data_IF_680719786534
#
_entry.id   IF_680719786534
#
_cell.length_a   1.000
_cell.length_b   1.000
_cell.length_c   1.000
_cell.angle_alpha   90.00
_cell.angle_beta   90.00
_cell.angle_gamma   90.00
#
_symmetry.space_group_name_H-M   'P 1'
#
loop_
_entity.id
_entity.type
_entity.pdbx_description
1 polymer ?
#
# COMPACT_ATOMS: atom_id res chain seq x y z
N UNK A 1 -10.08 13.53 1.07
CA UNK A 1 -10.24 14.00 0.11
C UNK A 1 -11.38 14.82 0.65
N UNK A 2 -12.50 14.89 1.12
CA UNK A 2 -12.99 15.79 1.71
C UNK A 2 -12.79 16.98 2.34
N UNK A 3 -11.53 16.82 3.22
CA UNK A 3 -10.83 18.44 3.85
C UNK A 3 -10.49 19.15 2.76
N UNK A 4 -9.89 18.64 1.15
CA UNK A 4 -9.20 19.73 0.60
C UNK A 4 -10.69 20.11 -0.50
N UNK A 5 -11.38 19.07 -0.71
CA UNK A 5 -12.61 19.54 -1.50
C UNK A 5 -12.89 21.14 -0.61
N UNK A 6 -13.79 20.93 0.60
CA UNK A 6 -13.87 22.44 1.77
C UNK A 6 -13.03 23.23 1.70
N UNK A 7 -11.24 22.97 1.22
CA UNK A 7 -10.51 23.58 1.92
C UNK A 7 -10.68 24.80 0.30
N UNK A 8 -10.73 24.25 -0.87
CA UNK A 8 -10.64 24.98 -2.44
C UNK A 8 -11.79 25.46 -3.04
N UNK A 9 -13.28 24.82 -2.15
CA UNK A 9 -14.69 25.08 -2.60
C UNK A 9 -15.35 26.47 -2.43
N UNK A 10 -15.57 27.38 -3.57
CA UNK A 10 -16.04 28.20 -3.48
C UNK A 10 -17.40 28.54 -2.33
N UNK A 11 -17.52 29.61 -1.57
CA UNK A 11 -18.01 29.73 -1.08
C UNK A 11 -18.46 28.89 0.31
N UNK A 12 -17.09 28.37 0.78
CA UNK A 12 -16.66 27.61 2.07
C UNK A 12 -16.26 28.49 3.04
N UNK A 13 -17.05 28.32 4.00
CA UNK A 13 -16.88 28.69 5.40
C UNK A 13 -15.39 28.89 6.03
N UNK A 14 -14.15 30.11 6.05
CA UNK A 14 -13.17 29.34 6.84
C UNK A 14 -12.75 29.42 7.94
N UNK A 15 -14.16 29.22 8.76
CA UNK A 15 -13.79 28.83 10.04
C UNK A 15 -14.01 27.38 10.10
N UNK A 16 -14.47 26.45 8.81
CA UNK A 16 -14.36 24.78 9.57
C UNK A 16 -12.80 24.43 9.92
N UNK A 17 -11.74 25.42 9.60
CA UNK A 17 -10.02 25.27 9.50
C UNK A 17 -9.29 25.94 10.31
N UNK A 18 -10.22 26.57 11.36
CA UNK A 18 -9.83 27.04 12.65
C UNK A 18 -9.23 26.03 13.95
N UNK A 19 -7.83 26.02 14.09
CA UNK A 19 -7.38 25.41 15.31
C UNK A 19 -6.45 24.38 14.22
N UNK A 20 -7.24 24.09 13.14
CA UNK A 20 -6.39 23.23 12.10
C UNK A 20 -4.78 23.79 12.21
N UNK A 21 -3.88 23.07 11.82
CA UNK A 21 -2.56 23.27 11.51
C UNK A 21 -2.23 24.65 10.22
N UNK A 22 -3.24 24.24 9.56
CA UNK A 22 -2.98 24.79 8.03
C UNK A 22 -3.84 26.15 8.25
N UNK A 23 -4.55 26.59 9.62
CA UNK A 23 -5.00 28.14 9.93
C UNK A 23 -3.65 28.88 10.18
N UNK A 24 -2.93 28.24 10.77
CA UNK A 24 -1.34 28.57 10.77
C UNK A 24 -0.42 29.40 9.66
N UNK A 25 -1.30 28.87 8.44
CA UNK A 25 -0.56 29.28 7.44
C UNK A 25 -1.51 30.22 6.47
N UNK A 26 -0.83 31.72 7.17
CA UNK A 26 -2.34 32.79 6.33
C UNK A 26 -2.43 33.10 5.83
N UNK A 27 -1.10 32.98 4.35
CA UNK A 27 -1.01 33.43 3.30
C UNK A 27 -1.32 32.36 2.38
N UNK A 28 -0.94 31.11 2.92
CA UNK A 28 -1.85 29.70 1.73
C UNK A 28 -3.72 29.76 2.03
N UNK A 29 -3.99 30.27 3.45
CA UNK A 29 -5.35 30.71 3.84
C UNK A 29 -6.26 31.66 2.85
N UNK A 30 -5.54 33.08 2.60
CA UNK A 30 -5.43 33.80 1.95
C UNK A 30 -6.00 33.68 0.46
N UNK A 31 -4.77 33.00 -0.14
CA UNK A 31 -4.92 33.03 -1.38
C UNK A 31 -5.39 31.61 -1.95
N UNK A 32 -5.69 30.48 -0.88
CA UNK A 32 -6.46 29.22 -1.72
C UNK A 32 -7.98 29.54 -1.31
N UNK A 33 -8.02 29.56 0.23
CA UNK A 33 -9.60 28.67 0.66
C UNK A 33 -10.77 29.45 0.30
N UNK A 34 -11.67 28.74 -0.16
CA UNK A 34 -13.19 28.82 -0.50
C UNK A 34 -12.94 29.61 -2.23
N UNK A 35 -12.35 29.96 -2.93
CA UNK A 35 -12.00 30.27 -4.02
C UNK A 35 -12.15 29.78 -5.13
N UNK A 36 -12.76 28.59 -5.00
CA UNK A 36 -11.98 27.66 -6.64
C UNK A 36 -13.12 26.92 -7.08
N UNK A 37 -13.82 26.66 -7.70
CA UNK A 37 -14.83 25.92 -8.32
C UNK A 37 -13.78 24.55 -8.61
N UNK A 38 -14.98 23.49 -7.35
CA UNK A 38 -14.34 22.13 -6.96
C UNK A 38 -15.40 20.97 -7.84
N UNK A 39 -14.56 20.02 -8.40
CA UNK A 39 -15.41 18.52 -8.88
C UNK A 39 -14.94 17.49 -8.23
N UNK A 40 -15.41 16.94 -7.47
CA UNK A 40 -15.08 15.99 -6.66
C UNK A 40 -15.72 14.48 -6.36
N UNK A 41 -15.18 13.89 -7.03
CA UNK A 41 -16.11 12.32 -7.54
C UNK A 41 -15.11 10.97 -6.87
N UNK A 42 -16.00 10.56 -5.90
CA UNK A 42 -15.61 9.12 -5.32
C UNK A 42 -15.81 7.83 -6.04
N UNK A 43 -14.66 7.17 -6.94
CA UNK A 43 -14.82 5.84 -7.32
C UNK A 43 -15.22 4.77 -6.97
N UNK A 44 -15.46 4.77 -5.75
CA UNK A 44 -15.49 3.20 -4.79
C UNK A 44 -16.86 2.71 -4.89
N UNK A 45 -17.57 3.38 -5.84
CA UNK A 45 -18.85 2.20 -6.07
C UNK A 45 -18.92 1.73 -7.60
N UNK A 46 -17.76 2.48 -8.31
CA UNK A 46 -17.76 2.05 -9.41
C UNK A 46 -17.20 0.88 -9.70
N UNK A 47 -18.23 -0.13 -10.68
CA UNK A 47 -17.74 -0.94 -10.61
C UNK A 47 -19.06 -2.38 -11.15
N UNK A 48 -19.10 -3.13 -11.47
CA UNK A 48 -20.17 -4.22 -11.84
C UNK A 48 -20.02 -5.48 -12.61
N UNK A 49 -20.94 -6.34 -12.39
CA UNK A 49 -20.79 -7.83 -13.34
C UNK A 49 -20.22 -8.08 -14.51
N UNK A 50 -20.43 -6.64 -15.53
CA UNK A 50 -19.69 -6.52 -16.88
C UNK A 50 -19.55 -4.91 -16.89
N UNK A 51 -18.95 -4.93 -18.39
CA UNK A 51 -18.57 -3.34 -18.46
C UNK A 51 -19.54 -2.33 -18.87
N UNK A 52 -20.68 -2.89 -19.13
CA UNK A 52 -21.25 -1.76 -19.62
C UNK A 52 -22.38 -1.52 -17.79
N UNK A 53 -22.19 -2.32 -16.80
CA UNK A 53 -22.50 -2.04 -15.96
C UNK A 53 -21.84 -1.23 -14.84
N UNK A 54 -20.76 -1.47 -15.47
CA UNK A 54 -19.81 -0.52 -14.39
C UNK A 54 -19.76 0.90 -14.96
N UNK A 55 -19.58 1.24 -16.56
CA UNK A 55 -19.80 2.19 -17.15
C UNK A 55 -20.89 3.00 -16.66
N UNK A 56 -22.34 2.63 -16.87
CA UNK A 56 -23.44 3.10 -16.06
C UNK A 56 -23.25 3.62 -14.68
N UNK A 57 -22.62 2.72 -13.89
CA UNK A 57 -21.85 3.22 -12.48
C UNK A 57 -21.40 4.71 -12.83
N UNK A 58 -20.34 4.57 -13.80
CA UNK A 58 -19.04 6.10 -13.76
C UNK A 58 -20.02 6.64 -14.60
N UNK A 59 -21.04 6.94 -15.51
CA UNK A 59 -22.11 7.47 -15.65
C UNK A 59 -22.88 8.09 -14.36
N UNK A 60 -23.27 7.61 -13.23
CA UNK A 60 -24.09 7.71 -12.46
C UNK A 60 -22.74 8.61 -11.70
N UNK A 61 -21.88 8.22 -11.40
CA UNK A 61 -20.97 9.08 -10.44
C UNK A 61 -20.58 10.03 -10.76
N UNK A 62 -20.64 10.68 -12.32
CA UNK A 62 -20.15 11.91 -12.80
C UNK A 62 -21.18 12.80 -13.16
N UNK A 63 -22.65 12.40 -13.27
CA UNK A 63 -23.72 12.83 -13.59
C UNK A 63 -23.77 13.33 -13.04
N UNK A 64 -24.30 12.87 -11.28
CA UNK A 64 -24.53 13.30 -9.77
C UNK A 64 -23.42 14.34 -9.35
N UNK A 65 -22.69 14.21 -9.78
CA UNK A 65 -21.55 15.24 -9.33
C UNK A 65 -21.63 16.25 -9.77
N UNK A 66 -21.81 16.37 -11.32
CA UNK A 66 -22.26 17.38 -12.53
C UNK A 66 -23.73 18.09 -11.88
N UNK A 67 -24.88 17.76 -11.57
CA UNK A 67 -25.69 18.16 -11.25
C UNK A 67 -25.70 18.75 -9.80
N UNK A 68 -24.58 19.37 -9.20
CA UNK A 68 -24.38 20.05 -7.98
C UNK A 68 -24.06 21.53 -8.68
N UNK A 69 -24.22 21.60 -9.82
CA UNK A 69 -23.80 22.67 -10.62
C UNK A 69 -25.09 22.94 -11.90
N UNK A 70 -26.19 22.60 -11.07
CA UNK A 70 -27.96 22.62 -12.53
C UNK A 70 -27.79 24.50 -12.32
N UNK A 71 -27.35 24.90 -11.67
CA UNK A 71 -27.69 26.52 -12.18
C UNK A 71 -26.68 26.96 -13.47
N UNK A 72 -25.72 25.99 -13.82
CA UNK A 72 -24.87 26.29 -15.16
C UNK A 72 -26.02 25.99 -16.55
N UNK A 73 -27.32 25.38 -16.35
CA UNK A 73 -28.01 25.38 -17.04
C UNK A 73 -28.70 26.48 -17.72
N UNK A 74 -29.22 27.24 -16.78
CA UNK A 74 -29.60 28.66 -16.99
C UNK A 74 -28.20 29.85 -16.85
N UNK A 75 -27.03 29.66 -16.96
CA UNK A 75 -26.28 31.09 -16.72
C UNK A 75 -26.50 31.56 -17.85
N UNK A 76 -26.42 33.07 -17.96
CA UNK A 76 -26.29 33.93 -18.93
C UNK A 76 -24.43 33.95 -19.48
N UNK A 77 -24.02 33.48 -18.48
CA UNK A 77 -22.04 33.38 -18.80
C UNK A 77 -21.76 32.55 -19.73
N UNK A 78 -22.69 31.24 -19.74
CA UNK A 78 -22.53 30.56 -21.15
C UNK A 78 -23.14 30.67 -21.64
N UNK A 79 -22.93 30.47 -23.10
CA UNK A 79 -23.58 29.97 -24.57
C UNK A 79 -24.11 29.66 -24.58
N UNK A 80 -25.51 29.38 -25.10
CA UNK A 80 -26.34 28.25 -25.99
C UNK A 80 -25.52 26.94 -26.24
N UNK A 81 -24.38 26.95 -27.07
CA UNK A 81 -23.62 25.74 -27.42
C UNK A 81 -22.88 25.25 -26.48
N UNK A 82 -22.57 25.86 -24.91
CA UNK A 82 -21.59 25.39 -23.58
C UNK A 82 -22.78 24.68 -22.86
N UNK A 83 -24.22 25.31 -22.69
CA UNK A 83 -25.55 25.02 -22.03
C UNK A 83 -25.69 23.68 -22.62
N UNK A 84 -25.64 23.14 -23.83
CA UNK A 84 -26.30 22.20 -24.45
C UNK A 84 -25.07 20.97 -23.99
N UNK A 85 -23.34 21.27 -23.83
CA UNK A 85 -22.80 20.26 -23.78
C UNK A 85 -22.82 20.16 -22.04
N UNK A 86 -23.31 20.88 -21.41
CA UNK A 86 -23.42 20.42 -20.19
C UNK A 86 -24.61 20.16 -19.88
N UNK A 87 -25.75 20.10 -20.76
CA UNK A 87 -26.66 19.48 -20.65
C UNK A 87 -26.83 18.02 -20.84
N UNK A 88 -25.90 17.46 -21.92
CA UNK A 88 -25.77 16.32 -22.42
C UNK A 88 -24.69 15.63 -21.35
N UNK A 89 -24.13 16.30 -20.17
CA UNK A 89 -23.86 15.31 -19.20
C UNK A 89 -24.53 14.34 -18.04
N UNK A 90 -25.75 15.91 -17.96
CA UNK A 90 -26.90 15.77 -16.58
C UNK A 90 -28.01 15.29 -17.80
N UNK A 91 -28.25 15.25 -18.82
CA UNK A 91 -29.59 14.43 -18.76
C UNK A 91 -30.03 13.33 -18.51
N UNK A 92 -31.25 13.29 -17.82
CA UNK A 92 -31.68 11.99 -17.81
C UNK A 92 -31.95 11.08 -18.65
N UNK A 93 -31.99 9.36 -18.30
CA UNK A 93 -32.62 8.15 -19.10
C UNK A 93 -34.09 8.32 -18.47
N UNK A 94 -34.27 7.37 -19.65
CA UNK A 94 -35.79 6.83 -18.80
C UNK A 94 -35.87 6.09 -17.71
N UNK A 95 -34.72 5.73 -17.61
CA UNK A 95 -34.90 4.78 -15.69
C UNK A 95 -34.43 5.76 -14.53
N UNK A 96 -34.30 7.11 -14.97
CA UNK A 96 -33.76 7.65 -14.22
C UNK A 96 -31.94 8.12 -13.63
N UNK A 97 -31.34 7.23 -14.96
CA UNK A 97 -29.76 7.22 -14.93
C UNK A 97 -29.34 8.29 -15.46
N UNK A 98 -28.28 8.55 -16.26
CA UNK A 98 -27.69 9.31 -17.24
C UNK A 98 -27.38 8.60 -18.39
N UNK A 99 -28.10 9.60 -19.79
CA UNK A 99 -28.12 9.39 -20.72
C UNK A 99 -26.90 9.81 -21.28
N UNK A 100 -25.33 9.58 -20.68
CA UNK A 100 -24.33 10.08 -21.71
C UNK A 100 -24.11 9.32 -22.70
N UNK A 101 -23.39 9.52 -23.61
CA UNK A 101 -22.86 8.57 -24.85
C UNK A 101 -21.54 8.44 -24.15
N UNK A 102 -20.99 7.16 -24.95
CA UNK A 102 -19.42 7.11 -24.37
C UNK A 102 -18.35 8.26 -24.64
N UNK A 103 -18.53 9.03 -25.91
CA UNK A 103 -18.08 10.21 -25.78
C UNK A 103 -18.37 11.58 -24.90
N UNK A 104 -19.57 11.59 -24.24
CA UNK A 104 -19.76 12.50 -23.93
C UNK A 104 -19.14 12.01 -22.14
N UNK A 105 -19.40 10.92 -22.16
CA UNK A 105 -18.58 10.57 -20.73
C UNK A 105 -17.11 10.55 -20.80
N UNK A 106 -15.98 10.31 -21.66
CA UNK A 106 -15.01 10.81 -21.52
C UNK A 106 -14.87 12.43 -21.49
N UNK A 107 -15.31 12.88 -22.28
CA UNK A 107 -15.29 14.62 -22.24
C UNK A 107 -15.87 15.07 -20.82
N UNK A 108 -16.37 14.24 -20.00
CA UNK A 108 -17.19 14.78 -19.23
C UNK A 108 -16.58 15.97 -18.11
N UNK A 109 -15.65 15.56 -17.57
CA UNK A 109 -14.72 16.05 -16.92
C UNK A 109 -14.14 17.61 -17.56
N UNK A 110 -13.84 17.41 -18.31
CA UNK A 110 -13.15 18.58 -19.47
C UNK A 110 -14.53 19.71 -19.46
N UNK A 111 -15.58 19.16 -20.07
CA UNK A 111 -17.01 20.10 -20.17
C UNK A 111 -17.09 20.70 -19.21
N UNK A 112 -17.37 20.04 -17.81
CA UNK A 112 -17.58 20.17 -16.60
C UNK A 112 -16.62 21.61 -16.25
N UNK A 113 -15.46 21.41 -16.15
CA UNK A 113 -14.10 22.41 -16.02
C UNK A 113 -14.24 23.58 -16.81
N UNK A 114 -14.35 23.47 -18.20
CA UNK A 114 -14.69 24.70 -18.71
C UNK A 114 -15.93 25.45 -18.74
N UNK A 115 -16.95 24.65 -18.43
CA UNK A 115 -18.05 25.42 -17.87
C UNK A 115 -18.12 26.38 -16.99
N UNK A 116 -17.54 25.72 -15.58
CA UNK A 116 -17.43 26.22 -13.97
C UNK A 116 -16.50 27.43 -14.13
N UNK A 117 -15.07 26.90 -14.98
CA UNK A 117 -13.87 28.48 -15.05
C UNK A 117 -14.86 29.85 -15.90
N UNK A 118 -15.58 28.81 -16.76
CA UNK A 118 -16.35 30.32 -17.41
C UNK A 118 -17.29 31.28 -16.35
N UNK A 119 -18.43 30.02 -15.52
CA UNK A 119 -18.77 31.01 -14.38
C UNK A 119 -17.97 31.28 -13.47
N UNK A 120 -17.34 30.85 -12.78
CA UNK A 120 -16.48 31.59 -11.86
C UNK A 120 -15.37 32.10 -12.32
N UNK A 121 -15.18 32.36 -13.13
CA UNK A 121 -13.50 33.19 -13.79
C UNK A 121 -12.70 33.05 -12.99
N UNK A 122 -12.54 31.27 -12.36
CA UNK A 122 -11.52 30.47 -11.96
C UNK A 122 -11.13 29.38 -12.44
N UNK A 123 -10.14 28.75 -12.65
CA UNK A 123 -10.08 27.69 -12.77
C UNK A 123 -10.41 26.50 -11.93
N UNK A 124 -10.58 25.26 -12.32
CA UNK A 124 -11.17 24.32 -11.54
C UNK A 124 -10.13 23.53 -10.95
N UNK A 125 -10.49 22.64 -9.43
CA UNK A 125 -9.90 22.16 -8.32
C UNK A 125 -10.27 20.54 -9.20
N UNK A 126 -10.14 19.28 -9.15
CA UNK A 126 -10.57 18.40 -9.86
C UNK A 126 -10.20 17.02 -8.77
N UNK A 127 -10.85 16.65 -7.91
CA UNK A 127 -10.83 15.68 -6.76
C UNK A 127 -11.11 14.38 -6.87
N UNK A 128 -10.37 13.00 -7.13
CA UNK A 128 -10.86 11.69 -7.67
C UNK A 128 -10.39 11.25 -6.03
N UNK A 129 -10.85 10.53 -5.55
CA UNK A 129 -10.84 9.72 -4.66
C UNK A 129 -10.73 7.89 -5.00
N UNK A 130 -10.23 7.16 -4.75
CA UNK A 130 -10.64 5.29 -5.24
C UNK A 130 -10.37 5.59 -6.67
N UNK A 131 -9.47 6.39 -7.70
CA UNK A 131 -9.05 5.61 -8.61
C UNK A 131 -9.34 4.18 -9.55
N UNK A 132 -8.54 3.64 -8.67
CA UNK A 132 -7.84 2.55 -8.81
C UNK A 132 -9.26 1.38 -8.69
N UNK A 133 -10.09 1.49 -7.50
CA UNK A 133 -11.36 0.52 -7.25
C UNK A 133 -12.17 0.25 -8.86
N UNK A 134 -12.39 0.68 -9.45
CA UNK A 134 -13.28 0.32 -11.05
C UNK A 134 -11.73 -0.65 -11.64
N UNK A 135 -10.49 -0.56 -11.33
CA UNK A 135 -9.85 -1.53 -12.52
C UNK A 135 -9.69 -2.91 -11.55
N UNK A 136 -9.61 -2.41 -10.12
CA UNK A 136 -9.68 -4.01 -9.19
C UNK A 136 -10.95 -4.77 -9.92
N UNK A 137 -11.95 -3.75 -9.75
CA UNK A 137 -13.43 -4.69 -10.01
C UNK A 137 -13.84 -4.97 -11.01
N UNK A 138 -12.78 -4.37 -12.29
CA UNK A 138 -12.89 -4.95 -13.95
C UNK A 138 -11.41 -6.13 -13.98
N UNK A 139 -10.58 -6.13 -13.45
CA UNK A 139 -9.68 -7.62 -13.41
C UNK A 139 -10.72 -8.32 -12.88
N UNK A 140 -11.30 -8.21 -11.01
CA UNK A 140 -11.62 -9.65 -10.76
C UNK A 140 -13.16 -10.11 -11.63
N UNK A 141 -13.84 -9.25 -12.79
CA UNK A 141 -14.51 -9.70 -13.45
C UNK A 141 -14.68 -10.08 -15.28
N UNK A 142 -13.50 -9.50 -15.76
CA UNK A 142 -12.96 -10.05 -16.95
C UNK A 142 -12.80 -9.00 -18.05
N UNK A 143 -12.89 -7.47 -17.31
CA UNK A 143 -13.31 -6.21 -18.05
C UNK A 143 -12.09 -5.18 -18.25
N UNK A 144 -11.37 -5.32 -17.46
CA UNK A 144 -9.85 -4.97 -17.07
C UNK A 144 -9.89 -3.98 -18.33
N UNK A 145 -9.06 -4.71 -19.62
CA UNK A 145 -8.60 -3.43 -20.40
C UNK A 145 -9.53 -2.52 -21.38
N UNK A 146 -11.14 -2.75 -21.23
CA UNK A 146 -11.96 -1.99 -21.74
C UNK A 146 -12.06 -0.95 -20.50
N UNK A 147 -11.86 -0.97 -19.00
CA UNK A 147 -12.27 -0.61 -17.98
C UNK A 147 -10.96 0.75 -18.23
N UNK A 148 -9.59 0.03 -18.61
CA UNK A 148 -8.33 0.74 -18.54
C UNK A 148 -8.35 1.50 -19.68
N UNK A 149 -9.06 1.54 -20.96
CA UNK A 149 -9.28 2.31 -21.97
C UNK A 149 -10.25 3.12 -21.40
N UNK A 150 -11.31 3.37 -20.88
CA UNK A 150 -12.14 4.19 -20.54
C UNK A 150 -11.40 5.30 -19.70
N UNK A 151 -10.76 4.59 -18.72
CA UNK A 151 -10.53 5.90 -17.13
C UNK A 151 -9.69 6.47 -18.18
N UNK A 152 -8.44 6.15 -18.94
CA UNK A 152 -7.48 6.84 -19.72
C UNK A 152 -8.03 7.70 -20.37
N UNK A 153 -9.06 7.77 -21.17
CA UNK A 153 -9.67 8.54 -22.05
C UNK A 153 -10.43 9.30 -20.92
N UNK A 154 -11.04 9.57 -20.31
CA UNK A 154 -11.86 10.00 -19.05
C UNK A 154 -10.20 11.07 -18.44
N UNK A 155 -9.24 10.71 -17.96
CA UNK A 155 -8.26 11.17 -17.34
C UNK A 155 -7.70 12.06 -18.54
N UNK A 156 -6.94 11.78 -19.82
CA UNK A 156 -6.87 11.93 -20.74
C UNK A 156 -7.05 13.48 -21.04
N UNK A 157 -8.59 13.62 -21.37
CA UNK A 157 -8.87 14.65 -21.38
C UNK A 157 -8.72 15.67 -20.43
N UNK A 158 -9.59 15.05 -19.13
CA UNK A 158 -9.58 16.29 -17.81
C UNK A 158 -8.13 17.10 -18.13
N UNK A 159 -6.99 15.51 -17.59
CA UNK A 159 -6.13 16.65 -16.81
C UNK A 159 -4.65 17.14 -18.19
N UNK A 160 -4.44 16.38 -19.59
CA UNK A 160 -3.45 16.40 -20.40
C UNK A 160 -3.63 17.57 -21.26
N UNK A 161 -5.27 18.10 -21.48
CA UNK A 161 -5.41 19.53 -22.18
C UNK A 161 -6.47 20.24 -22.00
N UNK A 162 -6.47 20.49 -20.92
CA UNK A 162 -7.55 20.81 -19.67
C UNK A 162 -7.01 22.32 -19.12
N UNK A 163 -7.09 23.39 -20.17
CA UNK A 163 -6.72 24.72 -19.57
C UNK A 163 -7.74 25.51 -18.62
N UNK A 164 -8.56 24.89 -18.36
CA UNK A 164 -9.10 25.02 -16.96
C UNK A 164 -8.87 24.54 -15.61
N UNK A 165 -7.97 23.60 -15.53
CA UNK A 165 -7.60 22.93 -14.80
C UNK A 165 -5.81 23.47 -14.11
N UNK A 166 -6.74 24.14 -12.43
CA UNK A 166 -5.46 24.48 -11.54
C UNK A 166 -4.86 23.19 -10.98
N UNK A 167 -5.58 22.35 -10.39
CA UNK A 167 -4.90 21.57 -9.71
C UNK A 167 -5.77 20.16 -10.15
N UNK A 168 -5.41 18.92 -9.66
CA UNK A 168 -5.80 17.33 -9.75
C UNK A 168 -5.36 17.25 -8.85
N UNK A 169 -5.94 16.45 -7.55
CA UNK A 169 -5.57 14.93 -6.81
C UNK A 169 -6.51 13.90 -7.25
N UNK A 170 -5.41 12.86 -7.34
CA UNK A 170 -5.90 11.77 -7.04
C UNK A 170 -5.97 10.42 -6.05
N UNK A 171 -6.58 9.95 -5.40
CA UNK A 171 -5.97 8.94 -4.48
C UNK A 171 -6.45 7.78 -4.65
N UNK A 172 -5.66 6.50 -4.53
CA UNK A 172 -5.86 5.05 -4.36
C UNK A 172 -5.02 4.04 -3.79
N UNK A 173 -5.27 3.16 -3.60
CA UNK A 173 -4.77 2.29 -2.42
C UNK A 173 -3.90 1.15 -2.99
N UNK A 174 -4.27 0.71 -4.23
CA UNK A 174 -3.46 0.49 -5.39
C UNK A 174 -2.17 0.48 -6.20
N UNK A 175 -1.03 0.65 -5.94
CA UNK A 175 0.01 0.81 -7.08
C UNK A 175 -0.70 0.20 -8.64
N UNK A 176 -1.38 0.93 -9.32
CA UNK A 176 -1.60 0.35 -10.55
C UNK A 176 -0.25 0.90 -11.08
N UNK A 177 0.28 0.21 -12.14
CA UNK A 177 1.44 0.13 -12.72
C UNK A 177 1.34 1.22 -14.16
N UNK A 178 2.13 2.34 -13.39
CA UNK A 178 2.38 3.65 -13.80
C UNK A 178 2.13 3.37 -15.86
N UNK A 179 2.29 1.85 -15.96
CA UNK A 179 1.91 1.77 -17.59
C UNK A 179 0.86 1.65 -18.34
N UNK A 180 0.03 1.44 -17.83
CA UNK A 180 -1.65 1.59 -18.00
C UNK A 180 -2.29 2.33 -17.90
N UNK A 181 -2.49 3.43 -16.89
CA UNK A 181 -3.74 4.53 -17.03
C UNK A 181 -2.81 5.89 -17.25
N UNK A 182 -1.86 5.68 -16.65
CA UNK A 182 -1.37 7.42 -16.81
C UNK A 182 -0.18 7.47 -17.95
N UNK A 183 0.25 6.54 -18.81
CA UNK A 183 1.13 6.71 -20.21
C UNK A 183 0.41 7.54 -20.80
N UNK A 184 1.16 8.65 -21.02
CA UNK A 184 1.31 9.88 -22.00
C UNK A 184 0.51 11.33 -20.75
N UNK A 185 0.57 11.01 -19.56
CA UNK A 185 0.30 12.03 -18.45
C UNK A 185 1.54 12.47 -18.13
N UNK A 186 2.12 14.00 -18.85
CA UNK A 186 3.49 13.42 -18.09
C UNK A 186 3.72 14.51 -17.07
N UNK A 187 2.40 15.34 -16.37
CA UNK A 187 2.66 16.10 -15.65
C UNK A 187 2.22 16.07 -13.99
N UNK A 188 2.28 14.53 -13.58
CA UNK A 188 1.48 13.74 -12.31
C UNK A 188 2.82 13.57 -11.64
N UNK A 189 2.90 13.89 -10.06
CA UNK A 189 3.58 13.59 -9.51
C UNK A 189 3.34 12.22 -9.03
N UNK A 190 3.60 11.46 -8.51
CA UNK A 190 2.69 10.12 -7.52
C UNK A 190 3.65 10.16 -6.45
N UNK A 191 3.13 10.11 -5.44
CA UNK A 191 3.81 9.98 -4.05
C UNK A 191 2.76 8.87 -3.07
N UNK A 192 3.72 7.75 -2.76
CA UNK A 192 3.55 6.10 -1.51
C UNK A 192 3.57 6.93 -0.19
N UNK A 193 3.41 5.72 0.00
CA UNK A 193 3.25 5.41 1.58
C UNK A 193 4.88 5.71 2.20
N UNK A 194 5.43 5.26 1.07
CA UNK A 194 6.88 4.72 1.03
C UNK A 194 8.27 6.26 0.93
N UNK A 195 7.10 7.20 -0.07
CA UNK A 195 8.18 8.72 0.05
C UNK A 195 8.13 9.31 1.56
N UNK A 196 9.57 9.60 1.55
CA UNK A 196 9.52 10.75 2.91
C UNK A 196 8.90 12.18 2.48
N UNK A 197 8.97 12.76 1.34
CA UNK A 197 8.02 13.89 1.74
C UNK A 197 6.46 13.62 1.35
N UNK A 198 6.08 13.98 2.08
CA UNK A 198 4.79 14.68 2.83
C UNK A 198 4.76 13.50 4.01
N UNK A 199 5.01 12.43 4.76
CA UNK A 199 5.11 11.73 5.38
C UNK A 199 4.51 12.01 6.87
N UNK A 200 4.74 13.19 7.49
CA UNK A 200 4.52 13.75 8.20
C UNK A 200 2.64 14.35 7.92
N UNK A 201 2.22 14.40 6.80
CA UNK A 201 0.89 14.97 6.81
C UNK A 201 -0.02 13.75 6.23
N UNK A 202 0.51 12.76 6.46
CA UNK A 202 -0.33 11.19 5.99
C UNK A 202 -0.21 10.12 7.09
N UNK A 203 -1.67 9.89 7.70
CA UNK A 203 -1.44 9.00 9.34
C UNK A 203 -1.07 9.71 10.13
N UNK A 204 -0.11 8.89 11.14
CA UNK A 204 0.63 9.58 12.34
C UNK A 204 1.61 10.35 12.62
N UNK A 205 2.21 10.69 12.89
CA UNK A 205 4.06 10.97 13.83
C UNK A 205 3.77 10.19 14.58
N UNK A 206 5.02 9.86 15.23
CA UNK A 206 5.48 8.78 16.47
C UNK A 206 5.34 9.72 17.75
N UNK A 207 4.50 11.26 17.79
CA UNK A 207 4.63 11.89 18.90
C UNK A 207 2.67 12.05 19.05
N UNK A 208 2.31 12.15 17.93
CA UNK A 208 0.92 12.03 17.87
C UNK A 208 0.11 10.54 18.26
N UNK A 209 1.03 9.26 17.76
CA UNK A 209 0.86 8.19 18.45
C UNK A 209 0.79 7.92 20.08
N UNK A 210 2.17 8.56 20.52
CA UNK A 210 2.35 8.51 22.21
C UNK A 210 1.56 9.39 22.60
N UNK A 211 1.05 10.53 22.32
CA UNK A 211 -0.15 11.06 22.88
C UNK A 211 -0.98 10.46 22.69
N UNK A 212 -1.83 9.64 21.84
CA UNK A 212 -3.02 9.14 21.60
C UNK A 212 -2.72 7.92 22.83
N UNK A 213 -1.90 6.89 22.60
CA UNK A 213 -1.74 5.85 23.81
C UNK A 213 -1.88 6.07 25.31
N UNK A 214 -1.22 7.97 25.30
CA UNK A 214 -1.33 8.00 26.73
C UNK A 214 -2.62 8.63 26.77
N UNK A 215 -3.26 9.20 26.38
CA UNK A 215 -4.88 9.76 26.05
C UNK A 215 -5.83 8.46 26.72
N UNK A 216 -5.43 7.09 26.19
CA UNK A 216 -6.22 6.17 26.61
C UNK A 216 -5.92 5.27 27.17
N UNK A 217 -4.80 5.26 28.00
CA UNK A 217 -3.98 4.65 29.10
C UNK A 217 -3.56 3.43 28.20
N UNK A 218 -3.56 2.74 27.25
CA UNK A 218 -2.81 1.97 26.35
C UNK A 218 -1.65 2.20 26.01
N UNK A 219 -0.72 0.62 25.55
CA UNK A 219 0.18 0.50 25.62
C UNK A 219 1.28 -0.11 24.55
N UNK A 220 -0.20 -0.34 23.56
CA UNK A 220 0.47 -1.01 22.46
C UNK A 220 -1.12 -0.60 21.38
N UNK A 221 -0.32 -0.28 20.55
CA UNK A 221 -1.03 -0.81 18.98
C UNK A 221 -1.08 -2.39 18.54
N UNK A 222 -1.91 -2.57 17.84
CA UNK A 222 -2.84 -3.97 17.52
C UNK A 222 -3.17 -3.84 15.71
N UNK A 223 -2.85 -4.61 14.98
CA UNK A 223 -3.34 -4.28 13.67
C UNK A 223 -4.75 -5.06 13.93
N UNK A 224 -5.75 -4.11 13.39
CA UNK A 224 -7.25 -4.35 13.69
C UNK A 224 -8.17 -5.20 13.38
N UNK A 225 -7.32 -5.85 12.01
CA UNK A 225 -7.98 -6.67 11.37
C UNK A 225 -7.25 -7.47 10.55
N UNK A 226 -7.55 -8.75 9.84
CA UNK A 226 -6.65 -9.41 8.81
C UNK A 226 -6.42 -8.45 7.77
N UNK A 227 -7.12 -7.61 7.01
CA UNK A 227 -7.17 -7.01 5.67
C UNK A 227 -5.79 -6.07 5.98
N UNK A 228 -5.61 -5.28 6.81
CA UNK A 228 -4.36 -4.42 7.32
C UNK A 228 -2.94 -5.43 7.23
N UNK A 229 -3.09 -6.63 7.94
CA UNK A 229 -2.21 -7.57 8.41
C UNK A 229 -1.86 -7.73 6.94
N UNK A 230 -2.51 -7.88 6.07
CA UNK A 230 -2.21 -8.76 5.05
C UNK A 230 -1.22 -7.32 4.20
N UNK A 231 -1.76 -6.25 4.23
CA UNK A 231 -0.92 -4.78 3.57
C UNK A 231 0.15 -4.57 4.11
N UNK A 232 0.40 -5.19 5.33
CA UNK A 232 1.85 -4.95 6.20
C UNK A 232 2.27 -6.11 5.81
N UNK A 233 1.88 -7.22 5.32
CA UNK A 233 2.60 -8.95 5.01
C UNK A 233 3.29 -8.46 4.07
N UNK A 234 2.62 -7.87 2.63
CA UNK A 234 2.63 -7.81 1.74
C UNK A 234 3.65 -6.48 1.50
N UNK A 235 3.85 -5.69 2.15
CA UNK A 235 4.56 -4.42 2.22
C UNK A 235 6.07 -4.88 2.94
N UNK A 236 6.01 -5.98 3.53
CA UNK A 236 7.14 -6.43 4.29
C UNK A 236 7.65 -7.31 3.42
N UNK A 237 7.12 -8.21 2.73
CA UNK A 237 8.02 -9.09 1.54
C UNK A 237 8.31 -8.37 0.13
N UNK A 238 7.38 -7.10 -0.26
CA UNK A 238 7.83 -6.68 -1.28
C UNK A 238 9.27 -5.48 -0.83
N UNK A 239 9.51 -5.45 -0.03
CA UNK A 239 10.70 -4.74 0.75
C UNK A 239 12.44 -5.59 1.12
N UNK A 240 11.68 -6.78 1.64
CA UNK A 240 12.36 -7.83 1.40
C UNK A 240 13.29 -8.27 -0.05
N UNK A 241 12.22 -8.07 -0.90
CA UNK A 241 12.89 -8.61 -2.69
C UNK A 241 13.40 -7.75 -3.13
N UNK A 242 12.98 -6.76 -2.94
CA UNK A 242 14.33 -5.11 -3.25
C UNK A 242 15.50 -5.13 -2.66
N UNK A 243 15.63 -5.87 -1.31
CA UNK A 243 17.11 -5.81 -0.68
C UNK A 243 17.57 -7.16 -1.02
N UNK A 244 17.04 -8.11 -1.12
CA UNK A 244 17.23 -9.46 -1.47
C UNK A 244 17.77 -9.01 -3.11
N UNK A 245 17.03 -8.11 -4.16
CA UNK A 245 17.40 -7.98 -5.33
C UNK A 245 19.13 -7.26 -5.28
N UNK A 246 19.30 -6.41 -4.59
CA UNK A 246 20.62 -5.16 -4.37
C UNK A 246 21.36 -6.56 -3.89
N UNK A 247 21.49 -7.45 -3.41
CA UNK A 247 22.22 -8.31 -2.77
C UNK A 247 22.43 -9.69 -2.91
N UNK A 248 21.78 -9.80 -4.02
CA UNK A 248 21.57 -11.39 -4.72
C UNK A 248 22.88 -12.08 -4.12
N UNK A 249 23.47 -12.04 -4.68
CA UNK A 249 24.46 -13.08 -4.39
C UNK A 249 25.39 -13.38 -3.47
N UNK A 250 24.85 -12.52 -2.21
CA UNK A 250 25.51 -12.69 -0.61
C UNK A 250 24.02 -13.71 -0.28
N UNK A 251 23.09 -13.08 -0.38
CA UNK A 251 21.95 -13.71 -0.06
C UNK A 251 22.04 -15.38 -0.27
N UNK A 252 22.61 -15.52 -1.52
CA UNK A 252 22.69 -17.03 -2.45
C UNK A 252 23.56 -17.77 -1.28
N UNK A 253 24.78 -16.62 -1.15
CA UNK A 253 25.37 -17.58 -0.30
C UNK A 253 25.26 -17.68 1.17
N UNK A 254 24.64 -17.11 2.03
CA UNK A 254 24.16 -17.48 2.78
C UNK A 254 23.16 -18.31 2.60
N UNK A 255 22.27 -18.84 1.44
CA UNK A 255 21.15 -19.87 2.07
C UNK A 255 22.12 -21.33 1.64
N UNK A 256 23.34 -20.86 0.78
CA UNK A 256 24.52 -22.48 0.69
C UNK A 256 25.01 -22.37 1.68
N UNK A 257 25.39 -21.53 2.67
CA UNK A 257 25.89 -21.48 3.93
C UNK A 257 25.32 -22.91 5.01
N UNK A 258 23.68 -22.49 4.89
CA UNK A 258 22.66 -23.54 5.07
C UNK A 258 22.68 -25.34 5.07
N UNK A 259 23.17 -24.57 3.46
CA UNK A 259 22.92 -26.31 2.82
C UNK A 259 23.70 -27.03 2.84
N UNK A 260 25.53 -26.39 3.04
CA UNK A 260 26.57 -26.64 3.42
C UNK A 260 26.52 -27.23 4.87
N UNK A 261 26.30 -26.66 5.64
CA UNK A 261 26.14 -26.82 7.38
C UNK A 261 27.70 -26.26 8.10
N UNK A 262 27.84 -24.82 7.13
CA UNK A 262 28.63 -24.15 7.60
C UNK A 262 28.50 -22.99 8.37
N UNK A 263 28.47 -23.34 9.72
CA UNK A 263 27.80 -22.10 10.71
C UNK A 263 28.86 -21.21 10.63
N UNK A 264 29.48 -20.71 10.51
CA UNK A 264 30.34 -19.46 10.71
C UNK A 264 30.45 -18.80 9.16
N UNK A 265 30.19 -19.21 8.47
CA UNK A 265 29.40 -18.91 7.25
C UNK A 265 28.19 -18.24 7.31
N UNK A 266 26.89 -18.71 7.89
CA UNK A 266 25.76 -18.80 8.17
C UNK A 266 25.87 -17.39 8.99
N UNK A 267 26.62 -17.24 10.53
CA UNK A 267 27.29 -16.59 11.52
C UNK A 267 27.22 -15.22 10.31
N UNK A 268 28.39 -15.05 10.09
CA UNK A 268 28.82 -14.17 9.32
C UNK A 268 27.94 -13.39 7.94
N UNK A 269 27.11 -14.19 7.41
CA UNK A 269 26.07 -13.51 6.62
C UNK A 269 25.17 -13.55 7.18
N UNK A 270 24.84 -13.27 8.17
CA UNK A 270 23.41 -13.15 8.56
C UNK A 270 24.13 -11.80 9.82
N UNK A 271 24.85 -11.95 10.12
CA UNK A 271 25.52 -11.29 10.91
C UNK A 271 25.78 -9.29 10.29
N UNK A 272 26.20 -9.58 8.73
CA UNK A 272 26.43 -8.46 7.50
C UNK A 272 25.69 -8.26 7.49
N UNK A 273 24.32 -8.94 7.30
CA UNK A 273 22.60 -8.46 7.11
C UNK A 273 22.40 -7.69 8.31
N UNK A 274 22.27 -8.00 9.24
CA UNK A 274 21.86 -7.46 10.18
C UNK A 274 22.45 -6.03 10.52
N UNK A 275 23.60 -5.69 10.30
CA UNK A 275 24.35 -4.34 10.32
C UNK A 275 24.31 -4.10 9.89
N UNK A 276 23.77 -3.90 8.86
CA UNK A 276 23.19 -3.01 7.71
C UNK A 276 21.26 -2.32 7.15
N UNK A 277 20.64 -3.56 7.51
CA UNK A 277 19.34 -3.54 7.92
C UNK A 277 18.71 -3.15 8.87
N UNK A 278 18.88 -3.06 10.12
CA UNK A 278 19.28 -2.93 11.62
C UNK A 278 19.15 -1.67 12.00
N UNK A 279 18.10 -0.54 12.40
CA UNK A 279 18.18 0.42 13.55
C UNK A 279 18.06 -0.32 14.79
N UNK A 280 19.28 0.54 15.46
CA UNK A 280 19.80 0.29 16.86
C UNK A 280 18.22 0.59 17.66
N UNK A 281 17.41 1.63 17.61
CA UNK A 281 16.07 1.53 17.81
C UNK A 281 15.00 1.08 17.10
N UNK A 282 14.98 -0.03 16.61
CA UNK A 282 14.19 -1.32 16.31
C UNK A 282 14.20 -2.34 17.57
N UNK A 283 15.04 -2.13 19.01
CA UNK A 283 14.90 -2.93 20.05
C UNK A 283 14.42 -2.70 21.18
N UNK A 284 13.23 -1.91 21.07
CA UNK A 284 13.06 -1.43 22.41
C UNK A 284 11.54 -2.16 22.54
N UNK A 285 11.69 -3.54 22.08
CA UNK A 285 10.43 -4.65 22.08
C UNK A 285 10.38 -5.17 23.18
N UNK A 286 9.57 -5.89 23.85
CA UNK A 286 9.47 -7.12 24.83
C UNK A 286 10.12 -8.39 24.18
N UNK A 287 10.56 -9.16 24.93
CA UNK A 287 11.72 -10.57 24.49
C UNK A 287 10.88 -11.43 23.34
N UNK A 288 9.68 -11.96 23.18
CA UNK A 288 8.80 -12.50 22.90
C UNK A 288 8.31 -11.85 21.37
N UNK A 289 8.65 -10.84 21.12
CA UNK A 289 8.29 -9.86 19.88
C UNK A 289 10.03 -9.43 19.17
N UNK A 290 10.92 -9.88 20.39
CA UNK A 290 12.53 -9.24 19.26
C UNK A 290 12.84 -11.05 18.64
N UNK A 291 12.49 -11.96 19.33
CA UNK A 291 12.32 -13.43 18.30
C UNK A 291 11.67 -13.13 17.12
N UNK A 292 10.35 -12.88 17.34
CA UNK A 292 9.60 -12.47 16.26
C UNK A 292 9.92 -12.18 14.96
N UNK A 293 11.02 -10.97 14.84
CA UNK A 293 11.70 -9.88 14.21
C UNK A 293 12.58 -10.43 13.39
N UNK A 294 13.60 -11.50 14.06
CA UNK A 294 14.66 -11.79 14.06
C UNK A 294 14.19 -13.06 12.85
N UNK A 295 12.98 -13.94 13.35
CA UNK A 295 12.16 -15.05 12.70
C UNK A 295 11.74 -14.36 11.21
N UNK A 296 11.02 -13.42 11.35
CA UNK A 296 10.63 -12.57 10.22
C UNK A 296 11.55 -12.88 9.12
N UNK A 297 13.13 -12.15 9.55
CA UNK A 297 13.80 -11.36 8.64
C UNK A 297 14.43 -13.13 8.05
N UNK A 298 14.83 -13.79 8.50
CA UNK A 298 14.75 -15.28 7.76
C UNK A 298 13.65 -15.67 7.04
N UNK A 299 12.67 -15.77 7.35
CA UNK A 299 11.79 -16.34 6.73
C UNK A 299 11.55 -15.50 5.49
N UNK A 300 12.12 -13.96 5.40
CA UNK A 300 11.90 -13.38 4.23
C UNK A 300 12.92 -13.80 3.27
N UNK A 301 13.93 -14.09 4.02
CA UNK A 301 15.57 -14.86 3.40
C UNK A 301 15.25 -15.91 2.38
N UNK A 302 14.47 -16.67 3.15
CA UNK A 302 14.42 -17.62 2.62
C UNK A 302 13.33 -18.33 1.79
N UNK A 303 12.54 -17.66 1.98
CA UNK A 303 10.79 -17.90 1.42
C UNK A 303 11.47 -17.28 -0.38
N UNK A 304 12.51 -16.18 -0.48
CA UNK A 304 12.57 -15.64 -1.77
C UNK A 304 13.87 -16.85 -2.64
N UNK A 305 14.21 -18.23 -2.10
CA UNK A 305 15.31 -19.11 -2.56
C UNK A 305 14.52 -20.45 -3.38
N UNK A 306 14.56 -20.21 -5.01
CA UNK A 306 14.01 -21.38 -5.53
C UNK A 306 14.59 -22.53 -5.57
N UNK A 307 13.41 -23.53 -5.40
CA UNK A 307 13.89 -25.16 -4.91
C UNK A 307 13.07 -25.07 -3.18
N UNK A 308 13.59 -24.20 -2.56
CA UNK A 308 12.93 -24.35 -1.18
C UNK A 308 11.59 -24.03 -0.93
N UNK A 309 10.91 -25.07 0.32
CA UNK A 309 9.56 -24.93 0.60
C UNK A 309 10.21 -24.77 2.26
N UNK A 310 9.39 -23.52 2.43
CA UNK A 310 9.37 -22.59 4.01
C UNK A 310 8.45 -22.71 4.42
N UNK A 311 8.24 -23.58 5.96
CA UNK A 311 7.15 -23.20 6.94
C UNK A 311 7.63 -22.52 7.92
N UNK A 312 6.75 -21.64 8.51
CA UNK A 312 7.16 -21.15 9.53
C UNK A 312 5.60 -21.55 10.69
N UNK A 313 6.11 -21.40 12.13
CA UNK A 313 5.55 -21.89 13.26
C UNK A 313 4.20 -23.13 12.54
N UNK A 314 5.77 -24.17 11.74
CA UNK A 314 4.74 -25.72 11.46
C UNK A 314 4.60 -26.22 12.64
N UNK A 315 3.62 -27.61 13.07
CA UNK A 315 3.20 -28.10 13.81
C UNK A 315 4.41 -29.08 13.21
N UNK A 316 5.07 -29.94 14.21
CA UNK A 316 6.00 -30.76 13.80
C UNK A 316 6.15 -31.57 15.57
N UNK A 317 6.29 -32.68 15.51
CA UNK A 317 6.57 -33.53 16.28
C UNK A 317 5.53 -33.22 17.85
N UNK A 318 6.54 -33.17 18.85
CA UNK A 318 5.28 -32.57 19.98
C UNK A 318 5.26 -30.85 19.98
N UNK A 319 5.38 -30.01 19.34
CA UNK A 319 5.00 -28.69 18.93
C UNK A 319 5.25 -28.04 18.21
N UNK A 320 5.45 -26.74 17.80
CA UNK A 320 5.80 -25.65 16.27
C UNK A 320 7.27 -25.43 16.70
N UNK A 321 7.94 -25.45 15.45
CA UNK A 321 9.36 -25.30 15.09
C UNK A 321 9.25 -23.74 14.45
N UNK A 322 10.37 -22.63 14.81
CA UNK A 322 10.26 -21.53 14.28
C UNK A 322 10.26 -21.32 13.07
N UNK A 323 11.11 -22.14 12.29
CA UNK A 323 11.28 -22.08 11.03
C UNK A 323 11.51 -23.73 10.44
N UNK A 324 10.93 -24.58 9.36
CA UNK A 324 11.34 -25.49 8.57
C UNK A 324 11.80 -25.56 7.08
N UNK A 325 12.64 -25.74 6.66
CA UNK A 325 12.66 -25.36 5.32
C UNK A 325 13.44 -27.22 4.89
N UNK A 326 12.63 -27.58 3.63
CA UNK A 326 13.24 -28.28 2.47
C UNK A 326 13.52 -27.98 1.69
N UNK A 327 15.13 -28.40 1.56
CA UNK A 327 15.58 -27.65 0.00
C UNK A 327 15.45 -28.99 -1.20
N UNK A 328 14.41 -29.46 -1.46
CA UNK A 328 13.59 -30.22 -2.35
C UNK A 328 14.83 -31.02 -3.12
N UNK A 329 15.38 -30.39 -3.74
CA UNK A 329 16.32 -30.56 -4.93
C UNK A 329 17.67 -31.15 -4.73
N UNK A 330 18.09 -31.09 -3.39
CA UNK A 330 19.20 -31.85 -2.81
C UNK A 330 18.56 -32.19 -1.71
N UNK A 331 17.51 -32.66 -1.38
CA UNK A 331 17.15 -33.97 -0.15
C UNK A 331 17.36 -33.27 1.21
N UNK A 332 17.40 -32.41 1.16
CA UNK A 332 18.33 -31.88 2.44
C UNK A 332 16.90 -30.63 3.13
N UNK A 333 16.68 -31.54 4.63
CA UNK A 333 16.10 -30.61 5.06
C UNK A 333 16.72 -29.82 6.53
N UNK A 334 16.10 -28.63 6.95
CA UNK A 334 16.90 -28.13 8.48
C UNK A 334 15.84 -27.42 9.02
N UNK A 335 16.10 -27.46 10.60
CA UNK A 335 14.86 -27.19 11.22
C UNK A 335 15.59 -25.64 11.89
N UNK A 336 14.76 -24.52 12.52
CA UNK A 336 15.67 -23.42 12.90
C UNK A 336 15.28 -23.43 14.14
N UNK A 337 15.41 -22.80 15.46
CA UNK A 337 15.18 -22.66 16.47
C UNK A 337 15.99 -21.13 16.70
N UNK A 338 14.90 -19.98 17.41
CA UNK A 338 15.26 -18.31 17.95
C UNK A 338 15.40 -18.33 18.76
N UNK A 339 16.32 -17.59 19.26
CA UNK A 339 16.41 -17.17 20.94
C UNK A 339 17.08 -15.62 20.80
N UNK A 340 16.44 -15.03 21.35
CA UNK A 340 16.55 -13.44 21.82
C UNK A 340 17.88 -14.07 23.35
N UNK A 341 19.00 -13.51 23.03
CA UNK A 341 19.98 -13.41 23.81
C UNK A 341 20.02 -12.33 24.76
N UNK A 342 19.31 -12.65 25.75
CA UNK A 342 19.37 -11.46 26.53
C UNK A 342 21.20 -11.39 27.23
N UNK A 343 21.44 -9.61 27.19
CA UNK A 343 22.95 -9.43 27.55
C UNK A 343 23.74 -9.52 26.75
N UNK A 344 23.96 -10.72 25.49
CA UNK A 344 24.44 -10.93 24.68
C UNK A 344 25.16 -12.80 25.11
N UNK A 345 24.16 -13.54 26.17
CA UNK A 345 24.69 -14.60 26.26
C UNK A 345 24.28 -15.24 25.08
N UNK A 346 24.99 -15.12 24.07
CA UNK A 346 24.40 -16.18 23.02
C UNK A 346 24.82 -17.68 22.64
N UNK A 347 25.68 -18.17 23.48
CA UNK A 347 26.28 -19.87 24.11
C UNK A 347 25.04 -20.34 24.51
N UNK A 348 24.33 -19.49 25.31
CA UNK A 348 22.92 -20.17 26.36
C UNK A 348 22.18 -20.11 25.27
N UNK A 349 21.56 -19.15 24.41
CA UNK A 349 20.37 -19.05 23.72
C UNK A 349 20.64 -19.84 22.63
N UNK A 350 21.54 -20.43 21.92
CA UNK A 350 21.75 -20.99 21.17
C UNK A 350 21.67 -22.56 21.45
N UNK A 351 22.32 -23.05 22.56
CA UNK A 351 22.06 -24.28 23.38
C UNK A 351 20.84 -24.64 23.83
N UNK A 352 19.87 -23.72 23.93
CA UNK A 352 18.78 -23.42 24.28
C UNK A 352 17.82 -23.83 23.14
N UNK A 353 17.88 -23.43 22.06
CA UNK A 353 17.37 -23.97 21.01
C UNK A 353 17.30 -24.99 20.52
N UNK A 354 18.54 -25.22 19.97
CA UNK A 354 19.03 -26.57 19.62
C UNK A 354 18.37 -27.63 20.71
N UNK A 355 18.36 -27.80 22.00
CA UNK A 355 17.87 -28.59 22.68
C UNK A 355 16.13 -28.58 22.56
N UNK A 356 15.28 -27.38 22.46
CA UNK A 356 14.41 -27.25 22.18
C UNK A 356 13.59 -27.95 20.89
N UNK A 357 14.69 -28.11 19.81
CA UNK A 357 14.21 -28.65 18.74
C UNK A 357 14.61 -30.45 18.89
N UNK A 358 15.19 -30.84 19.75
CA UNK A 358 15.23 -32.20 19.97
C UNK A 358 14.21 -32.59 20.78
N UNK A 359 13.91 -31.77 21.92
CA UNK A 359 13.10 -32.39 23.31
C UNK A 359 11.42 -32.55 22.46
N UNK A 360 11.24 -31.81 21.48
CA UNK A 360 10.44 -31.69 20.50
C UNK A 360 10.31 -32.42 19.26
N UNK A 361 11.18 -33.27 19.06
CA UNK A 361 11.31 -33.69 17.63
C UNK A 361 10.84 -33.29 16.41
N UNK A 362 11.30 -31.86 16.43
CA UNK A 362 10.79 -30.97 14.79
C UNK A 362 11.00 -31.63 13.99
N UNK A 363 12.10 -32.52 13.78
CA UNK A 363 12.62 -32.43 12.53
C UNK A 363 11.22 -33.92 11.50
N UNK A 364 10.46 -34.61 12.68
CA UNK A 364 9.59 -35.88 12.06
C UNK A 364 9.08 -35.52 10.71
N UNK A 365 8.42 -34.38 10.85
CA UNK A 365 7.42 -33.90 9.66
C UNK A 365 8.54 -34.03 8.31
N UNK A 366 9.94 -33.20 8.26
CA UNK A 366 10.84 -32.99 7.32
C UNK A 366 11.35 -35.03 7.10
N UNK A 367 11.29 -35.72 7.99
CA UNK A 367 11.61 -37.11 7.74
C UNK A 367 10.25 -37.81 6.38
N UNK A 368 9.52 -37.59 7.27
CA UNK A 368 7.99 -37.77 6.55
C UNK A 368 8.25 -37.36 4.61
N UNK A 369 8.21 -36.07 4.67
CA UNK A 369 8.50 -35.14 3.64
C UNK A 369 9.60 -35.72 2.70
N UNK A 370 10.09 -36.72 3.08
CA UNK A 370 11.22 -37.58 2.24
C UNK A 370 12.98 -36.86 2.61
N UNK A 371 13.02 -35.97 3.60
CA UNK A 371 14.29 -35.56 3.51
C UNK A 371 15.42 -36.39 3.92
N UNK A 372 16.20 -36.50 3.16
CA UNK A 372 17.68 -37.29 3.60
C UNK A 372 18.58 -36.86 4.72
N UNK A 373 18.75 -35.75 4.61
CA UNK A 373 19.73 -35.21 5.67
C UNK A 373 19.27 -34.18 5.91
N UNK A 374 19.02 -33.83 7.10
CA UNK A 374 18.72 -32.90 8.23
C UNK A 374 19.85 -32.76 9.46
N UNK A 375 19.62 -30.93 8.86
CA UNK A 375 19.93 -29.93 10.00
C UNK A 375 19.55 -29.09 11.05
N UNK A 376 19.77 -28.98 11.71
CA UNK A 376 19.47 -28.63 13.38
C UNK A 376 20.10 -27.57 13.38
N UNK A 377 19.48 -26.04 13.43
CA UNK A 377 20.05 -24.77 13.76
C UNK A 377 19.45 -24.06 15.25
N UNK A 378 20.47 -23.75 15.84
CA UNK A 378 19.83 -23.00 16.98
C UNK A 378 20.38 -21.85 17.18
N UNK A 379 19.96 -20.87 16.71
CA UNK A 379 20.45 -18.95 16.53
C UNK A 379 20.09 -18.24 17.59
N UNK A 380 20.89 -17.50 18.34
CA UNK A 380 20.88 -16.75 19.61
C UNK A 380 20.87 -15.49 18.41
N UNK A 381 19.93 -14.40 18.84
CA UNK A 381 20.15 -13.10 18.49
C UNK A 381 19.91 -11.76 19.42
N UNK A 382 20.70 -10.83 19.33
CA UNK A 382 20.94 -9.97 20.43
C UNK A 382 21.20 -8.29 19.36
N UNK A 383 20.52 -7.18 19.38
CA UNK A 383 20.74 -6.31 18.40
C UNK A 383 21.15 -6.40 17.08
N UNK A 384 22.24 -6.44 16.50
CA UNK A 384 23.05 -6.56 15.24
C UNK A 384 23.78 -7.50 14.87
N UNK A 385 23.65 -8.88 15.72
CA UNK A 385 24.44 -9.74 15.77
C UNK A 385 23.82 -10.88 16.64
N UNK A 386 23.99 -11.80 15.77
CA UNK A 386 23.93 -13.16 16.10
C UNK A 386 24.76 -14.64 16.25
N UNK A 387 24.64 -15.56 17.02
CA UNK A 387 25.41 -16.74 16.65
C UNK A 387 24.61 -17.87 16.45
N UNK A 388 24.94 -18.84 16.03
CA UNK A 388 24.92 -19.82 15.06
C UNK A 388 25.62 -21.31 15.61
N UNK A 389 24.91 -21.72 15.82
CA UNK A 389 25.41 -23.60 16.28
C UNK A 389 24.82 -24.79 15.24
N UNK A 390 24.90 -25.64 14.92
CA UNK A 390 24.48 -27.29 14.74
C UNK A 390 24.55 -28.49 15.18
N UNK A 391 23.32 -28.82 15.29
CA UNK A 391 23.39 -30.34 15.70
C UNK A 391 22.73 -31.21 15.47
#
# INVERSE_FOLDING_TARGET
MSMLKYFFEAGTDRKLFDGLAISAEKELCEKYTGKFPVISISLKGVGGRDFEAAKNMLRSAVGNEAMRFAFLEQSERLTERERQRYSAVVYPDNDGSFAMSDKVLQDSLLILSQCLQKYYGKKVVILIDEYDVPLDKAYQSGYYDDMVELIRSLFGQAFKTNDSLFLAVLTGCLRVSKESIFTGLNNFSVYTVRDVQYNEYFGFADEEVREMLTYYGRMELVIPNKEIRWIFVDQIQEWFEEETVKDSRKMENLCRAFEENDTAAIEEGFNSYLSRTISIHDNSVRKNRKENFYHGILLGIFSNRDGWRVRSNAESGDGYSDISVEAVYKEIGFVIELKCAENARFDEGCREALRQILDRNYEEQLLDDGMKTIYRYGIACYKKRCKVISG
#
